data_IF_609318999114
#
_entry.id   IF_609318999114
#
_cell.length_a   1.000
_cell.length_b   1.000
_cell.length_c   1.000
_cell.angle_alpha   90.00
_cell.angle_beta   90.00
_cell.angle_gamma   90.00
#
_symmetry.space_group_name_H-M   'P 1'
#
loop_
_entity.id
_entity.type
_entity.pdbx_description
1 polymer ?
#
# COMPACT_ATOMS: atom_id res chain seq x y z
N UNK A 1 -9.09 -20.46 -7.66
CA UNK A 1 -8.25 -20.33 -8.53
C UNK A 1 -6.93 -19.50 -7.29
N UNK A 2 -5.83 -20.81 -7.77
CA UNK A 2 -4.78 -20.83 -6.88
C UNK A 2 -3.93 -19.80 -7.77
N UNK A 3 -3.43 -18.56 -7.04
CA UNK A 3 -2.31 -17.90 -7.90
C UNK A 3 -1.14 -18.32 -7.41
N UNK A 4 -0.17 -19.29 -9.03
CA UNK A 4 0.48 -19.75 -7.96
C UNK A 4 1.62 -19.21 -7.55
N UNK A 5 2.03 -19.15 -6.82
CA UNK A 5 2.64 -17.82 -6.10
C UNK A 5 4.01 -17.02 -7.06
N UNK A 6 4.93 -18.06 -8.04
CA UNK A 6 5.71 -17.31 -9.32
C UNK A 6 5.11 -16.33 -10.08
N UNK A 7 3.81 -16.59 -10.62
CA UNK A 7 3.01 -15.24 -11.01
C UNK A 7 2.81 -14.08 -9.79
N UNK A 8 2.43 -14.36 -8.75
CA UNK A 8 2.21 -12.87 -7.38
C UNK A 8 3.45 -12.28 -7.29
N UNK A 9 4.99 -13.38 -7.66
CA UNK A 9 6.25 -12.74 -7.36
C UNK A 9 6.38 -11.51 -8.62
N UNK A 10 6.06 -11.80 -9.62
CA UNK A 10 6.37 -10.91 -11.11
C UNK A 10 6.01 -9.86 -11.32
N UNK A 11 4.20 -10.31 -10.66
CA UNK A 11 3.21 -8.92 -10.43
C UNK A 11 3.93 -8.11 -9.72
N UNK A 12 4.13 -8.46 -8.02
CA UNK A 12 4.63 -7.58 -7.63
C UNK A 12 5.83 -6.77 -7.72
N UNK A 13 6.99 -7.28 -8.22
CA UNK A 13 7.77 -6.87 -8.85
C UNK A 13 7.63 -5.94 -10.01
N UNK A 14 6.76 -6.11 -10.94
CA UNK A 14 5.83 -5.03 -11.76
C UNK A 14 5.48 -4.12 -11.21
N UNK A 15 4.63 -3.93 -10.17
CA UNK A 15 4.09 -2.69 -9.62
C UNK A 15 5.27 -2.34 -8.93
N UNK A 16 6.02 -2.52 -8.17
CA UNK A 16 7.15 -2.29 -7.26
C UNK A 16 7.90 -1.02 -8.40
N UNK A 17 8.27 -1.73 -9.85
CA UNK A 17 9.01 -1.08 -10.96
C UNK A 17 7.98 0.46 -11.53
N UNK A 18 6.99 -0.08 -11.75
CA UNK A 18 5.88 0.94 -12.03
C UNK A 18 5.93 2.00 -10.92
N UNK A 19 5.93 1.95 -9.59
CA UNK A 19 5.98 3.01 -8.65
C UNK A 19 7.48 3.88 -8.37
N UNK A 20 8.24 2.73 -8.96
CA UNK A 20 9.60 3.51 -8.90
C UNK A 20 9.68 4.32 -10.06
N UNK A 21 9.11 4.03 -11.01
CA UNK A 21 8.98 4.87 -12.51
C UNK A 21 8.06 5.99 -12.39
N UNK A 22 6.82 6.40 -11.06
CA UNK A 22 6.54 6.98 -10.95
C UNK A 22 6.67 7.84 -10.19
N UNK A 23 7.49 7.21 -8.94
CA UNK A 23 8.74 8.49 -8.27
C UNK A 23 9.33 9.60 -9.51
N UNK A 24 10.36 8.07 -9.82
CA UNK A 24 11.05 8.95 -10.98
C UNK A 24 10.16 10.56 -11.71
N UNK A 25 9.46 10.16 -12.19
CA UNK A 25 8.67 11.32 -12.64
C UNK A 25 7.93 12.30 -12.15
N UNK A 26 7.71 12.06 -10.89
CA UNK A 26 7.35 13.30 -9.86
C UNK A 26 8.46 14.15 -9.11
N UNK A 27 9.90 13.31 -9.32
CA UNK A 27 11.05 14.54 -9.05
C UNK A 27 12.00 13.45 -8.25
N UNK A 28 11.96 12.37 -8.38
CA UNK A 28 12.67 11.96 -7.35
C UNK A 28 14.27 11.33 -8.16
N UNK A 29 15.30 11.64 -7.62
CA UNK A 29 16.69 11.20 -8.61
C UNK A 29 16.51 9.46 -8.86
N UNK A 30 16.69 9.29 -10.25
CA UNK A 30 16.82 7.71 -10.36
C UNK A 30 17.53 6.80 -9.66
N UNK A 31 18.89 7.61 -9.24
CA UNK A 31 20.18 6.99 -8.52
C UNK A 31 20.09 6.68 -7.05
N UNK A 32 19.15 7.12 -6.72
CA UNK A 32 18.92 7.43 -5.01
C UNK A 32 17.32 6.88 -4.90
N UNK A 33 16.54 6.61 -5.56
CA UNK A 33 14.95 5.50 -4.97
C UNK A 33 15.36 4.15 -5.39
N UNK A 34 14.94 3.19 -4.76
CA UNK A 34 14.48 1.81 -4.62
C UNK A 34 13.12 1.50 -4.21
N UNK A 35 12.63 0.55 -4.44
CA UNK A 35 11.42 0.05 -4.60
C UNK A 35 11.48 -1.48 -4.59
N UNK A 36 11.40 -2.08 -3.25
CA UNK A 36 11.08 -3.24 -2.31
C UNK A 36 9.63 -4.05 -2.74
N UNK A 37 9.67 -4.75 -3.12
CA UNK A 37 8.44 -5.70 -3.22
C UNK A 37 8.22 -6.98 -2.19
N UNK A 38 7.81 -6.32 -1.27
CA UNK A 38 7.86 -7.35 0.36
C UNK A 38 6.82 -8.27 0.30
N UNK A 39 6.96 -9.45 0.75
CA UNK A 39 5.98 -10.91 0.99
C UNK A 39 6.45 -11.66 2.21
N UNK A 40 6.75 -10.92 2.70
CA UNK A 40 7.29 -11.78 4.31
C UNK A 40 6.11 -12.47 5.04
N UNK A 41 5.36 -12.88 4.42
CA UNK A 41 4.22 -13.87 5.30
C UNK A 41 3.24 -14.30 4.65
N UNK A 42 2.36 -15.71 4.81
CA UNK A 42 1.20 -16.22 4.40
C UNK A 42 0.14 -15.47 4.04
N UNK A 43 -0.18 -14.82 3.23
CA UNK A 43 -1.43 -14.12 3.43
C UNK A 43 -2.26 -15.00 2.75
N UNK A 44 -3.87 -14.68 3.35
CA UNK A 44 -5.12 -15.43 3.31
C UNK A 44 -4.80 -15.70 1.22
N UNK A 45 -5.45 -17.23 0.56
CA UNK A 45 -4.76 -17.61 -0.03
C UNK A 45 -6.39 -16.98 -1.58
N UNK A 46 -7.22 -16.40 -0.89
CA UNK A 46 -7.76 -16.16 -1.99
C UNK A 46 -9.09 -14.48 -1.38
N UNK A 47 -9.44 -14.12 -2.13
CA UNK A 47 -9.96 -12.64 -2.07
C UNK A 47 -11.78 -13.11 -1.28
N UNK A 48 -12.42 -14.06 -1.78
CA UNK A 48 -13.50 -14.69 -1.28
C UNK A 48 -13.38 -14.95 -0.03
N UNK A 49 -12.36 -15.17 0.69
CA UNK A 49 -11.83 -15.81 1.82
C UNK A 49 -11.52 -15.17 3.02
N UNK A 50 -11.69 -13.45 2.39
CA UNK A 50 -11.71 -12.27 3.18
C UNK A 50 -12.34 -12.15 5.00
N UNK A 51 -13.43 -12.77 4.27
CA UNK A 51 -14.34 -12.95 5.51
C UNK A 51 -14.28 -13.81 6.20
N UNK A 52 -13.33 -14.95 6.21
CA UNK A 52 -12.69 -15.85 6.88
C UNK A 52 -11.23 -15.73 7.53
N UNK A 53 -10.49 -14.69 7.14
CA UNK A 53 -9.34 -14.56 7.49
C UNK A 53 -9.55 -13.96 8.76
N UNK A 54 -8.87 -13.82 9.78
CA UNK A 54 -9.32 -13.25 11.09
C UNK A 54 -7.63 -12.84 10.97
N UNK A 55 -7.67 -11.73 12.05
CA UNK A 55 -6.47 -10.90 12.29
C UNK A 55 -5.11 -11.51 12.67
N UNK A 56 -5.30 -12.97 12.98
CA UNK A 56 -4.01 -13.84 13.02
C UNK A 56 -2.70 -14.47 12.12
N UNK A 57 -3.52 -13.65 10.73
CA UNK A 57 -2.19 -14.16 10.02
C UNK A 57 -1.78 -12.57 9.43
N UNK A 58 -2.07 -11.38 9.74
CA UNK A 58 -2.15 -9.99 9.48
C UNK A 58 -0.91 -9.43 10.82
N UNK A 59 -1.74 -10.27 12.08
CA UNK A 59 -0.85 -10.34 13.08
C UNK A 59 0.48 -11.12 13.26
N UNK A 60 0.55 -12.44 12.70
CA UNK A 60 1.81 -12.93 12.52
C UNK A 60 2.83 -11.84 11.23
N UNK A 61 1.66 -11.65 10.83
CA UNK A 61 2.87 -11.09 9.32
C UNK A 61 3.64 -9.35 9.47
N UNK A 62 2.91 -8.90 11.20
CA UNK A 62 3.40 -7.58 11.34
C UNK A 62 4.77 -7.49 12.06
N UNK A 63 5.37 -8.42 12.66
CA UNK A 63 6.47 -8.13 13.25
C UNK A 63 7.63 -8.74 12.19
N UNK A 64 7.25 -9.19 11.33
CA UNK A 64 8.40 -9.71 10.54
C UNK A 64 8.58 -8.29 9.74
N UNK A 65 7.58 -7.66 9.24
CA UNK A 65 7.34 -6.16 8.50
C UNK A 65 7.97 -4.92 9.27
N UNK A 66 7.72 -5.39 10.79
CA UNK A 66 8.66 -4.30 11.53
C UNK A 66 9.43 -4.64 11.42
N UNK A 67 10.54 -5.75 11.80
CA UNK A 67 12.08 -5.76 12.00
C UNK A 67 12.46 -5.52 10.58
N UNK A 68 11.97 -5.60 9.23
CA UNK A 68 12.83 -5.76 8.08
C UNK A 68 12.06 -3.68 7.97
N UNK A 69 11.32 -3.06 7.97
CA UNK A 69 11.19 -1.68 8.27
C UNK A 69 12.58 -1.23 9.15
N UNK A 70 12.43 -1.35 10.55
CA UNK A 70 13.58 -1.15 11.20
C UNK A 70 14.93 -1.80 10.81
N UNK A 71 14.67 -2.51 10.08
CA UNK A 71 16.53 -3.11 9.79
C UNK A 71 16.95 -2.28 8.65
N UNK A 72 15.78 -1.93 7.71
CA UNK A 72 16.49 -1.03 6.82
C UNK A 72 16.68 0.60 7.58
N UNK A 73 16.21 0.96 8.01
CA UNK A 73 16.22 2.75 8.65
C UNK A 73 17.63 2.35 9.68
N UNK A 74 17.60 1.07 10.25
CA UNK A 74 19.29 1.35 10.98
C UNK A 74 20.25 1.17 9.92
N UNK A 75 19.86 -0.03 9.55
CA UNK A 75 21.45 -0.02 8.55
C UNK A 75 21.80 1.25 7.50
N UNK A 76 20.83 1.93 7.30
CA UNK A 76 20.81 3.50 6.43
C UNK A 76 21.47 4.36 7.49
N UNK A 77 20.87 4.49 9.02
CA UNK A 77 21.26 5.55 9.68
C UNK A 77 23.08 5.27 10.13
N UNK A 78 22.72 3.83 10.41
CA UNK A 78 24.69 3.77 10.68
C UNK A 78 25.32 3.95 9.30
N UNK A 79 25.34 4.17 8.18
CA UNK A 79 26.14 4.71 7.12
C UNK A 79 25.62 6.31 7.16
N UNK A 80 24.77 7.39 7.87
CA UNK A 80 24.99 8.24 7.63
C UNK A 80 24.05 8.99 6.33
N UNK A 81 23.12 7.72 6.19
CA UNK A 81 22.29 8.09 4.78
C UNK A 81 21.02 8.32 5.91
N UNK A 82 20.21 9.24 5.49
CA UNK A 82 18.79 10.03 5.88
C UNK A 82 18.88 9.81 4.52
N UNK A 83 17.59 9.31 4.76
CA UNK A 83 16.70 8.71 2.92
C UNK A 83 15.20 8.65 3.95
N UNK A 84 13.96 8.73 2.99
CA UNK A 84 12.66 8.95 3.13
C UNK A 84 12.35 7.43 2.80
N UNK A 85 11.45 6.71 3.37
CA UNK A 85 11.04 5.38 3.58
C UNK A 85 9.75 5.77 3.88
N UNK A 86 9.17 5.21 2.56
CA UNK A 86 7.71 5.28 2.58
C UNK A 86 7.41 3.55 2.68
N UNK A 87 5.87 2.88 3.39
CA UNK A 87 5.28 1.86 3.39
C UNK A 87 4.09 1.72 2.53
N UNK A 88 3.50 1.12 1.03
CA UNK A 88 2.55 1.42 0.32
C UNK A 88 2.10 0.17 0.38
N UNK A 89 0.99 -0.57 1.51
CA UNK A 89 0.62 -1.78 1.54
C UNK A 89 -0.67 -1.82 0.87
N UNK A 90 -0.96 -3.07 0.24
CA UNK A 90 -1.89 -3.26 -0.75
C UNK A 90 -3.16 -3.91 -0.28
N UNK A 91 -4.30 -4.68 -0.48
CA UNK A 91 -5.05 -5.27 0.00
C UNK A 91 -5.24 -5.69 1.60
N UNK A 92 -5.56 -7.33 1.71
CA UNK A 92 -5.05 -7.47 3.24
C UNK A 92 -3.70 -6.84 3.74
N UNK A 93 -2.00 -7.00 2.97
CA UNK A 93 -1.51 -6.29 3.17
C UNK A 93 -1.38 -4.90 4.31
N UNK A 94 -2.53 -4.14 3.93
CA UNK A 94 -2.70 -2.83 4.59
C UNK A 94 -3.01 -3.44 5.49
N UNK A 95 -4.21 -4.28 5.95
CA UNK A 95 -4.13 -4.91 8.14
C UNK A 95 -3.01 -4.93 8.48
N UNK A 96 -1.90 -5.82 7.60
CA UNK A 96 -1.39 -6.40 8.49
C UNK A 96 0.03 -5.05 8.01
N UNK A 97 0.39 -3.97 8.05
CA UNK A 97 1.28 -3.26 8.10
C UNK A 97 0.81 -1.99 9.07
N UNK A 98 -0.86 -2.19 8.61
CA UNK A 98 -1.46 -1.16 9.47
C UNK A 98 -1.04 -1.70 11.39
N UNK A 99 -1.05 -2.84 11.52
CA UNK A 99 -1.10 -3.43 13.13
C UNK A 99 0.92 -3.25 12.84
N UNK A 100 1.66 -3.59 11.93
CA UNK A 100 3.06 -3.44 12.73
C UNK A 100 3.48 -2.01 12.46
N UNK A 101 2.77 -0.78 11.87
CA UNK A 101 2.66 0.08 12.40
C UNK A 101 2.72 1.13 13.76
N UNK A 102 1.74 -0.12 14.66
CA UNK A 102 1.56 0.32 15.76
C UNK A 102 2.42 0.24 16.91
N UNK A 103 3.87 -0.49 16.29
CA UNK A 103 5.20 -0.86 17.09
C UNK A 103 6.43 -0.33 16.23
N UNK A 104 6.37 0.36 14.72
CA UNK A 104 7.03 0.73 14.30
C UNK A 104 7.79 2.18 15.26
N UNK A 105 8.91 2.71 15.85
CA UNK A 105 9.13 3.76 16.28
C UNK A 105 9.08 4.89 15.53
N UNK A 106 8.59 6.17 15.71
CA UNK A 106 8.81 7.01 15.33
C UNK A 106 10.15 7.43 14.36
N UNK A 107 10.05 8.32 13.12
CA UNK A 107 11.21 8.40 11.91
C UNK A 107 11.88 7.23 11.89
N UNK A 108 10.80 6.22 11.73
CA UNK A 108 11.16 4.44 10.75
C UNK A 108 10.94 4.91 9.22
N UNK A 109 9.55 5.25 9.50
CA UNK A 109 9.31 4.89 8.43
C UNK A 109 8.28 6.89 8.14
N UNK A 110 8.41 7.23 6.97
CA UNK A 110 8.45 8.82 6.73
C UNK A 110 6.52 8.84 6.10
N UNK A 111 6.35 8.21 5.48
CA UNK A 111 5.19 7.93 4.28
C UNK A 111 4.52 6.52 4.64
N UNK A 112 3.22 6.82 4.89
CA UNK A 112 2.00 5.66 4.35
C UNK A 112 1.05 5.53 3.79
N UNK A 113 0.99 4.55 2.91
CA UNK A 113 -0.42 4.83 2.08
C UNK A 113 -1.24 3.38 1.57
N UNK A 114 -2.61 3.26 2.33
CA UNK A 114 -3.08 2.55 2.54
C UNK A 114 -3.65 2.05 0.68
N UNK A 115 -4.02 0.72 0.31
CA UNK A 115 -4.24 0.81 -1.12
C UNK A 115 -5.03 0.14 -1.35
N UNK A 116 -6.28 -0.54 -1.54
CA UNK A 116 -7.38 -1.08 -1.86
C UNK A 116 -7.71 -1.99 -0.65
N UNK A 117 -7.24 -1.34 0.67
CA UNK A 117 -7.36 -1.88 1.78
C UNK A 117 -9.01 -3.11 2.20
N UNK A 118 -9.44 -3.46 2.94
CA UNK A 118 -10.37 -4.16 3.56
C UNK A 118 -10.19 -3.47 4.80
N UNK A 119 -9.30 -2.50 5.92
CA UNK A 119 -9.68 -2.37 7.14
C UNK A 119 -8.03 -1.94 7.21
N UNK A 120 -7.98 -1.09 8.15
CA UNK A 120 -6.68 -0.53 8.59
C UNK A 120 -6.05 -1.13 9.38
N UNK A 121 -6.20 -2.44 10.18
CA UNK A 121 -5.87 -2.62 11.41
C UNK A 121 -5.52 -1.63 12.17
N UNK A 122 -5.80 -0.77 12.43
CA UNK A 122 -5.91 -0.03 13.95
C UNK A 122 -7.72 0.97 13.74
N UNK A 123 -7.52 1.77 14.92
CA UNK A 123 -8.61 2.73 14.65
C UNK A 123 -8.30 4.22 15.00
N UNK A 124 -7.02 4.57 14.72
CA UNK A 124 -6.72 5.88 14.68
C UNK A 124 -5.35 6.19 13.69
N UNK A 125 -4.76 7.25 12.99
CA UNK A 125 -3.97 7.50 12.42
C UNK A 125 -2.73 7.88 13.77
N UNK A 126 -3.12 8.38 14.63
CA UNK A 126 -2.79 8.46 15.76
C UNK A 126 -1.74 7.39 16.30
N UNK A 127 -2.33 6.32 16.15
CA UNK A 127 -0.97 5.30 16.75
C UNK A 127 -0.38 4.62 15.80
N UNK A 128 -0.33 5.08 14.28
CA UNK A 128 0.48 4.70 13.26
C UNK A 128 2.05 5.09 14.31
N UNK A 129 3.09 4.97 13.59
CA UNK A 129 4.58 5.38 14.04
C UNK A 129 5.03 6.36 13.17
N UNK A 130 3.78 7.08 12.34
CA UNK A 130 4.41 8.09 11.23
C UNK A 130 3.64 9.53 11.73
N UNK A 131 3.97 10.72 11.01
CA UNK A 131 3.54 11.70 11.46
C UNK A 131 2.01 12.03 10.71
N UNK A 132 1.11 12.34 11.48
CA UNK A 132 -0.60 11.92 10.87
C UNK A 132 -0.59 12.62 9.70
N UNK A 133 0.22 13.81 9.06
CA UNK A 133 0.26 14.15 7.73
C UNK A 133 1.01 13.46 6.64
N UNK A 134 1.55 12.56 7.12
CA UNK A 134 2.55 11.70 5.84
C UNK A 134 1.40 9.93 6.11
N UNK A 135 0.03 10.37 6.54
CA UNK A 135 -0.60 9.16 6.35
C UNK A 135 -1.78 9.34 5.36
N UNK A 136 -1.87 8.71 3.98
CA UNK A 136 -2.45 8.73 3.20
C UNK A 136 -3.84 7.39 2.62
N UNK A 137 -4.73 7.40 2.23
CA UNK A 137 -5.75 6.12 1.62
C UNK A 137 -5.65 6.73 -0.22
N UNK A 138 -5.79 5.51 -0.73
CA UNK A 138 -5.91 5.71 -2.40
C UNK A 138 -6.82 4.52 -2.49
N UNK A 139 -8.20 4.79 -3.09
CA UNK A 139 -9.14 3.77 -2.87
C UNK A 139 -9.56 4.14 -4.38
N UNK A 140 -9.69 3.56 -5.29
CA UNK A 140 -10.53 3.40 -6.82
C UNK A 140 -11.81 3.56 -6.48
N UNK A 141 -12.77 4.33 -7.38
CA UNK A 141 -13.80 4.26 -7.06
C UNK A 141 -14.74 3.44 -8.07
N UNK A 142 -13.88 2.05 -8.97
CA UNK A 142 -15.07 0.90 -9.25
C UNK A 142 -14.60 -0.14 -9.30
N UNK A 143 -15.19 -0.97 -9.06
CA UNK A 143 -15.06 -2.82 -8.88
C UNK A 143 -14.11 -2.92 -8.27
N UNK A 144 -13.47 -2.32 -6.73
CA UNK A 144 -12.97 -2.72 -5.90
C UNK A 144 -13.50 -3.05 -4.61
N UNK A 145 -14.08 -4.23 -4.68
CA UNK A 145 -14.62 -4.60 -3.27
C UNK A 145 -14.41 -4.65 -2.18
N UNK A 146 -12.76 -4.87 -2.50
CA UNK A 146 -12.14 -5.26 -0.98
C UNK A 146 -11.87 -4.10 -0.07
N UNK A 147 -12.16 -3.00 -0.44
CA UNK A 147 -11.74 -1.80 -0.14
C UNK A 147 -13.17 -1.79 0.98
N UNK A 148 -12.59 -1.49 2.16
CA UNK A 148 -13.72 -1.38 3.63
C UNK A 148 -14.83 -2.58 4.10
N UNK A 149 -14.04 -4.00 3.35
CA UNK A 149 -15.00 -5.38 3.34
C UNK A 149 -14.93 -6.05 5.11
N UNK A 150 -16.10 -6.69 5.36
CA UNK A 150 -15.78 -6.89 6.57
C UNK A 150 -16.23 -5.94 7.95
N UNK A 151 -16.47 -6.21 8.61
CA UNK A 151 -16.31 -5.51 9.95
C UNK A 151 -15.20 -4.79 10.23
N UNK A 152 -15.36 -3.82 11.18
CA UNK A 152 -14.50 -2.71 12.23
C UNK A 152 -13.52 -4.13 13.35
N UNK A 153 -14.84 -4.92 13.45
CA UNK A 153 -13.68 -6.23 14.42
C UNK A 153 -12.68 -7.11 13.52
N UNK A 154 -12.79 -7.40 11.72
CA UNK A 154 -12.44 -7.93 11.63
C UNK A 154 -10.98 -7.48 10.86
N UNK A 155 -11.02 -6.31 10.54
CA UNK A 155 -9.74 -5.72 10.06
C UNK A 155 -9.33 -4.26 10.36
N UNK A 156 -10.08 -4.14 11.38
CA UNK A 156 -10.28 -2.78 11.76
C UNK A 156 -11.30 -1.52 10.59
N UNK A 157 -10.91 -0.33 11.48
CA UNK A 157 -11.85 0.70 10.55
C UNK A 157 -11.05 0.77 8.64
N UNK A 158 -12.30 0.78 8.18
CA UNK A 158 -12.29 1.24 6.40
C UNK A 158 -11.23 2.17 6.85
N UNK A 159 -10.01 2.31 6.12
CA UNK A 159 -8.57 3.58 5.99
C UNK A 159 -9.52 4.82 5.48
N UNK A 160 -10.27 5.08 4.42
CA UNK A 160 -11.13 6.15 4.33
C UNK A 160 -11.78 7.08 5.30
N UNK A 161 -12.40 6.38 6.72
CA UNK A 161 -13.17 6.79 7.54
C UNK A 161 -11.79 7.37 8.48
N UNK A 162 -10.97 6.78 8.54
CA UNK A 162 -10.20 7.42 10.27
C UNK A 162 -9.45 9.04 9.86
N UNK A 163 -9.98 9.44 10.97
CA UNK A 163 -9.86 10.83 11.10
C UNK A 163 -8.30 11.61 11.14
N UNK A 164 -8.73 12.39 10.54
CA UNK A 164 -7.06 13.02 9.77
C UNK A 164 -6.27 12.04 8.81
N UNK A 165 -6.62 11.07 8.17
CA UNK A 165 -6.12 10.72 7.14
C UNK A 165 -6.05 11.44 5.47
N UNK A 166 -5.35 11.57 4.95
CA UNK A 166 -4.88 12.22 3.83
C UNK A 166 -5.42 11.32 2.53
N UNK A 167 -6.17 12.22 2.11
CA UNK A 167 -7.20 11.12 0.58
C UNK A 167 -6.43 11.68 -0.52
N UNK A 168 -5.58 10.57 -1.51
CA UNK A 168 -4.97 10.61 -2.95
C UNK A 168 -6.28 10.34 -3.99
N UNK A 169 -6.38 11.22 -4.97
CA UNK A 169 -7.45 11.09 -5.97
C UNK A 169 -7.66 9.36 -6.22
N UNK A 170 -6.96 8.22 -6.00
CA UNK A 170 -7.71 6.93 -6.27
C UNK A 170 -8.02 6.61 -7.42
N UNK A 171 -7.70 7.33 -8.83
CA UNK A 171 -8.25 7.54 -10.04
C UNK A 171 -7.51 6.89 -11.09
N UNK A 172 -7.74 5.30 -10.52
CA UNK A 172 -6.85 4.79 -11.81
C UNK A 172 -7.20 4.34 -13.45
N UNK A 173 -8.42 5.26 -13.76
CA UNK A 173 -9.09 4.87 -14.93
C UNK A 173 -7.86 4.71 -16.28
N UNK A 174 -6.94 6.04 -16.52
CA UNK A 174 -6.44 5.47 -17.26
C UNK A 174 -5.23 4.56 -17.10
N UNK A 175 -5.61 3.24 -16.04
CA UNK A 175 -4.61 2.03 -15.75
C UNK A 175 -4.45 0.91 -16.96
N UNK A 176 -4.09 0.36 -17.32
CA UNK A 176 -3.79 -0.64 -18.55
C UNK A 176 -4.71 -1.74 -17.81
N UNK A 177 -6.36 -2.57 -18.73
CA UNK A 177 -7.30 -3.08 -18.26
C UNK A 177 -7.98 -2.73 -17.17
N UNK A 178 -8.20 -1.42 -16.74
CA UNK A 178 -9.22 -0.56 -16.04
C UNK A 178 -10.48 -0.95 -16.72
N UNK A 179 -11.40 -1.46 -16.04
CA UNK A 179 -12.46 -1.47 -16.11
C UNK A 179 -13.67 -0.56 -15.45
N UNK A 180 -15.10 0.27 -15.97
CA UNK A 180 -16.18 0.59 -15.45
C UNK A 180 -17.15 -0.47 -15.27
N UNK A 181 -17.11 -0.93 -16.67
CA UNK A 181 -18.40 -2.14 -16.72
C UNK A 181 -17.83 -3.87 -16.72
N UNK A 182 -17.03 -4.11 -16.00
CA UNK A 182 -16.31 -5.48 -15.41
C UNK A 182 -17.60 -5.92 -14.21
N UNK A 183 -18.04 -7.46 -15.27
CA UNK A 183 -18.83 -7.81 -14.01
C UNK A 183 -17.68 -8.70 -12.42
N UNK A 184 -16.65 -8.63 -12.89
CA UNK A 184 -15.56 -9.03 -11.71
C UNK A 184 -15.87 -7.73 -10.37
N UNK A 185 -16.35 -8.13 -9.07
CA UNK A 185 -16.02 -6.76 -8.16
C UNK A 185 -15.42 -6.51 -7.74
N UNK A 186 -13.91 -7.57 -8.07
CA UNK A 186 -12.36 -6.77 -7.69
C UNK A 186 -11.30 -6.79 -9.07
N UNK A 187 -12.06 -6.77 -10.41
CA UNK A 187 -11.30 -6.62 -11.44
C UNK A 187 -10.17 -5.33 -11.20
N UNK A 188 -10.46 -3.79 -10.90
CA UNK A 188 -9.60 -2.95 -10.85
C UNK A 188 -8.96 -3.07 -8.85
N UNK A 189 -8.89 -4.11 -8.36
CA UNK A 189 -8.40 -4.23 -6.87
C UNK A 189 -7.04 -4.45 -6.80
N UNK A 190 -6.06 -4.09 -8.45
CA UNK A 190 -4.62 -4.04 -8.55
C UNK A 190 -4.08 -2.87 -9.45
N UNK A 191 -5.25 -1.92 -9.98
CA UNK A 191 -5.03 -0.90 -10.80
C UNK A 191 -4.26 0.33 -10.36
N UNK A 192 -4.28 0.43 -9.20
CA UNK A 192 -2.85 1.47 -8.62
C UNK A 192 -2.11 1.54 -8.75
N UNK A 193 -1.44 0.41 -9.05
CA UNK A 193 -0.04 0.18 -9.95
C UNK A 193 0.41 -0.30 -11.04
N UNK A 194 -0.82 -0.40 -11.53
CA UNK A 194 -0.43 -0.44 -13.05
C UNK A 194 -0.10 0.14 -14.39
N UNK A 195 0.88 0.28 -14.97
CA UNK A 195 1.10 1.11 -15.79
C UNK A 195 -0.11 2.23 -16.36
N UNK A 196 -0.06 3.26 -17.21
CA UNK A 196 -1.23 3.60 -17.65
C UNK A 196 -1.01 3.30 -18.97
N UNK A 197 -2.54 2.65 -19.96
CA UNK A 197 -2.50 3.13 -21.14
C UNK A 197 -1.65 4.03 -22.02
N UNK A 198 -1.21 4.50 -23.39
CA UNK A 198 -0.42 4.68 -23.85
C UNK A 198 -1.83 5.99 -24.45
N UNK A 199 -1.31 7.20 -23.85
CA UNK A 199 -1.72 8.61 -24.15
C UNK A 199 -2.78 8.75 -22.98
N UNK A 200 -3.23 7.90 -21.76
CA UNK A 200 -3.47 8.27 -20.71
C UNK A 200 -2.32 8.00 -19.58
N UNK A 201 -3.26 8.77 -17.90
CA UNK A 201 -3.14 8.88 -16.81
C UNK A 201 -3.50 7.79 -16.21
N UNK A 202 -2.32 7.37 -15.21
CA UNK A 202 -2.69 6.25 -13.88
C UNK A 202 -2.78 7.55 -12.87
N UNK A 203 -3.41 8.14 -12.17
CA UNK A 203 -3.24 9.21 -11.27
C UNK A 203 -3.36 8.78 -9.74
N UNK A 204 -4.08 7.50 -9.40
CA UNK A 204 -3.71 6.99 -8.49
C UNK A 204 -2.28 6.36 -7.68
N UNK A 205 -1.46 6.04 -9.41
CA UNK A 205 0.05 5.36 -9.54
C UNK A 205 0.69 7.15 -9.35
N UNK A 206 0.60 7.89 -10.08
CA UNK A 206 0.94 9.08 -9.85
C UNK A 206 1.28 9.60 -8.39
N UNK A 207 -0.03 9.62 -8.04
CA UNK A 207 -0.13 10.20 -6.28
C UNK A 207 0.57 9.46 -5.40
N UNK A 208 1.17 7.99 -5.97
CA UNK A 208 1.93 7.42 -5.05
C UNK A 208 3.25 7.66 -5.44
N UNK A 209 3.57 7.86 -6.83
CA UNK A 209 4.97 8.34 -6.89
C UNK A 209 4.91 9.48 -6.29
N UNK A 210 4.33 10.21 -6.34
CA UNK A 210 4.38 12.11 -5.34
C UNK A 210 4.74 11.74 -3.86
N UNK A 211 3.91 10.54 -3.33
CA UNK A 211 4.51 10.17 -1.81
C UNK A 211 5.75 9.97 -1.88
N UNK A 212 6.48 8.51 -2.95
CA UNK A 212 7.65 8.18 -2.74
C UNK A 212 8.74 9.01 -2.69
N UNK A 213 8.24 10.42 -3.68
CA UNK A 213 9.75 11.35 -3.83
C UNK A 213 9.33 12.63 -2.94
N UNK A 214 8.69 12.25 -1.82
CA UNK A 214 8.44 13.05 -0.92
C UNK A 214 8.24 14.87 -1.62
N UNK A 215 6.96 15.01 -2.56
CA UNK A 215 7.03 16.05 -3.17
C UNK A 215 5.24 16.19 -2.95
N UNK A 216 4.47 15.13 -2.38
CA UNK A 216 2.61 14.95 -2.19
C UNK A 216 2.41 16.06 -0.75
N UNK A 217 1.62 16.96 -1.00
CA UNK A 217 0.74 17.83 -0.18
C UNK A 217 -0.27 17.30 0.10
N UNK A 218 -0.68 17.97 1.36
CA UNK A 218 -2.38 17.59 1.72
C UNK A 218 -3.25 18.87 0.92
#
# INVERSE_FOLDING_TARGET
>A
MTTNCRTSTALNLSYASNLRAAAVRAGADPGNVATIAWLGYDAPPSLPDLSVASTAQAEAGADPLRKFATGIHSWRSERGMDVHQSIIPHSYGSTTAGIAMRSIGKDVVDDFAYTGSPGAGVASVGTLGVDKDHVWVSAVPHHDAVQGIGTDGDFGLDPKTLKGIGHLSGDASGAKGYSTYSLNPVANHSSYFVAPEPGKENHALNDLGEVIADVKER
#
